data_IF_227977315228
#
_entry.id   IF_227977315228
#
_cell.length_a   1.000
_cell.length_b   1.000
_cell.length_c   1.000
_cell.angle_alpha   90.00
_cell.angle_beta   90.00
_cell.angle_gamma   90.00
#
_symmetry.space_group_name_H-M   'P 1'
#
loop_
_entity.id
_entity.type
_entity.pdbx_description
1 polymer ?
#
# COMPACT_ATOMS: atom_id res chain seq x y z
N UNK A 1 -5.57 1.29 -24.58
CA UNK A 1 -5.58 1.54 -22.85
C UNK A 1 -5.63 0.03 -22.64
N UNK A 2 -4.51 -1.02 -22.41
CA UNK A 2 -4.81 -2.05 -21.70
C UNK A 2 -5.95 -1.67 -20.40
N UNK A 3 -7.01 -2.13 -20.40
CA UNK A 3 -8.02 -1.95 -19.30
C UNK A 3 -8.06 -2.75 -18.18
N UNK A 4 -6.99 -2.87 -17.77
CA UNK A 4 -6.77 -3.57 -16.38
C UNK A 4 -7.53 -2.96 -15.01
N UNK A 5 -8.21 -3.11 -14.38
CA UNK A 5 -9.37 -2.58 -13.51
C UNK A 5 -8.52 -3.50 -11.81
N UNK A 6 -8.48 -2.81 -10.94
CA UNK A 6 -8.12 -3.32 -9.72
C UNK A 6 -9.02 -4.07 -9.47
N UNK A 7 -8.48 -5.45 -9.20
CA UNK A 7 -9.74 -6.50 -8.81
C UNK A 7 -9.73 -6.88 -6.90
N UNK A 8 -8.34 -6.58 -6.51
CA UNK A 8 -8.34 -6.81 -4.88
C UNK A 8 -6.59 -6.40 -4.52
N UNK A 9 -6.84 -6.02 -3.40
CA UNK A 9 -5.76 -4.97 -2.70
C UNK A 9 -5.21 -5.81 -1.25
N UNK A 10 -4.25 -5.20 -0.83
CA UNK A 10 -4.08 -5.50 0.63
C UNK A 10 -3.00 -5.22 1.26
N UNK A 11 -2.77 -4.47 2.46
CA UNK A 11 -1.93 -4.14 3.14
C UNK A 11 -1.54 -5.12 4.45
N UNK A 12 -0.56 -5.59 4.53
CA UNK A 12 0.17 -6.63 5.35
C UNK A 12 0.86 -6.17 6.23
N UNK A 13 1.41 -6.66 7.74
CA UNK A 13 2.76 -6.26 7.81
C UNK A 13 3.63 -7.25 7.95
N UNK A 14 4.95 -6.96 7.96
CA UNK A 14 6.30 -7.95 7.31
C UNK A 14 6.59 -8.35 8.61
N UNK A 15 6.12 -9.34 9.44
CA UNK A 15 6.14 -10.03 10.67
C UNK A 15 7.89 -10.02 10.45
N UNK A 16 8.34 -9.29 11.76
CA UNK A 16 9.86 -9.90 12.20
C UNK A 16 10.56 -8.42 11.11
N UNK A 17 10.47 -7.43 10.61
CA UNK A 17 10.29 -6.25 9.89
C UNK A 17 10.31 -4.87 10.61
N UNK A 18 10.69 -4.12 9.86
CA UNK A 18 10.31 -2.39 10.34
C UNK A 18 9.32 -2.14 8.86
N UNK A 19 8.73 -2.89 8.22
CA UNK A 19 8.31 -2.65 7.12
C UNK A 19 6.61 -3.14 6.88
N UNK A 20 5.45 -2.79 6.18
CA UNK A 20 4.37 -2.86 5.35
C UNK A 20 4.61 -3.71 4.00
N UNK A 21 3.57 -4.10 3.93
CA UNK A 21 3.45 -4.45 2.27
C UNK A 21 2.14 -4.25 1.74
N UNK A 22 2.60 -3.37 0.72
CA UNK A 22 0.78 -3.01 0.11
C UNK A 22 1.18 -4.49 -1.26
N UNK A 23 0.25 -5.01 -1.72
CA UNK A 23 -0.12 -5.67 -2.87
C UNK A 23 -1.34 -5.31 -3.62
N UNK A 24 -1.43 -5.31 -4.80
CA UNK A 24 -2.23 -4.95 -6.07
C UNK A 24 -2.37 -5.84 -6.70
N UNK A 25 -3.47 -6.52 -7.19
CA UNK A 25 -3.94 -7.43 -8.22
C UNK A 25 -5.01 -6.95 -8.97
N UNK A 26 -4.82 -7.03 -10.49
CA UNK A 26 -5.21 -6.23 -11.21
C UNK A 26 -6.08 -7.47 -11.99
N UNK A 27 -7.20 -7.39 -12.99
CA UNK A 27 -8.52 -8.29 -13.58
C UNK A 27 -7.46 -8.90 -14.50
N UNK A 28 -6.36 -8.89 -14.88
CA UNK A 28 -5.22 -9.43 -15.85
C UNK A 28 -4.23 -9.87 -15.75
N UNK A 29 -4.04 -9.93 -14.51
CA UNK A 29 -3.29 -11.04 -14.04
C UNK A 29 -2.17 -10.07 -13.27
N UNK A 30 -1.57 -9.09 -13.41
CA UNK A 30 -0.81 -8.46 -13.12
C UNK A 30 -0.35 -7.82 -11.58
N UNK A 31 0.58 -8.21 -10.81
CA UNK A 31 0.76 -7.83 -9.75
C UNK A 31 1.67 -6.65 -9.01
N UNK A 32 1.33 -5.69 -8.19
CA UNK A 32 2.34 -4.62 -8.01
C UNK A 32 2.75 -4.82 -6.40
N UNK A 33 3.72 -5.05 -6.21
CA UNK A 33 3.79 -4.96 -4.85
C UNK A 33 4.95 -4.24 -3.98
N UNK A 34 4.45 -3.57 -3.17
CA UNK A 34 5.43 -2.10 -2.75
C UNK A 34 5.87 -2.03 -0.79
N UNK A 35 6.97 -2.21 -0.90
CA UNK A 35 7.44 -2.00 0.60
C UNK A 35 7.32 -0.63 0.70
N UNK A 36 7.02 -0.88 2.23
CA UNK A 36 6.59 0.80 2.81
C UNK A 36 7.63 0.68 3.99
N UNK A 37 8.13 1.15 4.70
CA UNK A 37 9.12 1.36 5.51
C UNK A 37 8.74 2.21 7.01
N UNK A 38 8.63 1.79 7.70
CA UNK A 38 8.29 2.86 8.99
C UNK A 38 8.55 2.23 10.15
N UNK A 39 8.76 3.10 11.21
CA UNK A 39 9.53 3.56 12.65
C UNK A 39 8.41 3.20 13.35
N UNK A 40 8.61 1.88 14.24
CA UNK A 40 7.52 1.27 15.76
C UNK A 40 8.11 2.09 16.45
N UNK A 41 9.05 3.15 16.97
CA UNK A 41 9.26 3.88 17.40
C UNK A 41 8.55 5.21 17.79
N UNK A 42 7.98 5.68 16.72
CA UNK A 42 7.48 6.93 16.29
C UNK A 42 6.40 6.87 15.59
N UNK A 43 5.46 5.21 15.07
CA UNK A 43 4.61 5.29 14.00
C UNK A 43 4.54 6.44 13.05
N UNK A 44 5.62 6.68 12.57
CA UNK A 44 5.91 7.58 10.86
C UNK A 44 6.02 6.50 10.15
N UNK A 45 5.77 6.38 8.69
CA UNK A 45 6.38 5.87 7.52
C UNK A 45 6.79 6.78 6.46
N UNK A 46 7.14 6.85 5.62
CA UNK A 46 7.38 6.92 4.23
C UNK A 46 7.28 6.24 2.90
N UNK A 47 5.89 6.73 2.38
CA UNK A 47 5.72 5.97 0.86
C UNK A 47 5.24 7.01 -0.86
N UNK A 48 6.40 7.23 -0.83
CA UNK A 48 7.12 8.17 -1.71
C UNK A 48 5.92 7.38 -3.09
N UNK A 49 5.72 6.16 -3.64
CA UNK A 49 5.10 5.95 -4.67
C UNK A 49 3.75 5.45 -4.33
N UNK A 50 2.81 6.38 -3.15
CA UNK A 50 1.41 6.54 -3.33
C UNK A 50 0.95 7.59 -4.52
N UNK A 51 1.73 9.01 -5.24
CA UNK A 51 1.55 9.22 -5.61
C UNK A 51 1.21 8.55 -7.36
N UNK A 52 2.30 7.34 -7.36
CA UNK A 52 2.00 6.78 -8.91
C UNK A 52 0.91 5.63 -8.52
N UNK A 53 0.06 5.51 -7.44
CA UNK A 53 -0.62 4.72 -6.82
C UNK A 53 -2.10 5.32 -7.81
N UNK A 54 -1.60 6.53 -7.16
CA UNK A 54 -2.95 7.74 -7.52
C UNK A 54 -2.96 8.09 -9.02
N UNK A 55 -2.30 8.04 -9.67
CA UNK A 55 -1.29 7.68 -11.41
C UNK A 55 -2.22 6.72 -12.05
N UNK A 56 -1.57 5.16 -11.40
CA UNK A 56 -2.08 3.92 -11.93
C UNK A 56 -3.01 3.90 -12.01
N UNK A 57 -3.82 3.52 -10.54
CA UNK A 57 -4.96 3.48 -10.12
C UNK A 57 -6.43 4.10 -9.81
N UNK A 58 -5.79 5.52 -9.64
CA UNK A 58 -6.96 6.57 -8.68
C UNK A 58 -6.55 6.86 -7.61
N UNK A 59 -7.18 8.30 -7.36
CA UNK A 59 -6.92 9.47 -6.42
C UNK A 59 -7.56 7.93 -4.62
N UNK A 60 -8.83 7.53 -5.14
CA UNK A 60 -9.52 7.12 -4.29
C UNK A 60 -9.21 5.53 -3.81
N UNK A 61 -8.25 4.67 -4.80
CA UNK A 61 -7.60 3.86 -4.10
C UNK A 61 -6.04 4.18 -3.21
N UNK A 62 -5.85 5.74 -3.54
CA UNK A 62 -4.61 5.76 -2.69
C UNK A 62 -4.63 6.45 -1.61
N UNK A 63 -5.39 6.63 -1.78
CA UNK A 63 -6.38 7.94 -0.20
C UNK A 63 -7.14 6.08 1.10
N UNK A 64 -7.83 5.02 -0.06
CA UNK A 64 -8.13 4.03 0.93
C UNK A 64 -6.91 3.54 1.80
N UNK A 65 -5.74 2.93 0.32
CA UNK A 65 -4.28 2.89 0.83
C UNK A 65 -3.78 3.43 2.00
N UNK A 66 -3.89 4.60 1.89
CA UNK A 66 -3.27 5.60 3.24
C UNK A 66 -3.63 5.58 4.52
N UNK A 67 -5.13 5.17 4.25
CA UNK A 67 -5.92 5.24 5.77
C UNK A 67 -6.04 4.03 6.50
N UNK A 68 -5.65 2.50 5.25
CA UNK A 68 -5.36 1.47 5.96
C UNK A 68 -4.09 1.34 6.32
N UNK A 69 -3.01 2.28 6.36
CA UNK A 69 -1.44 2.13 6.04
C UNK A 69 -1.18 3.11 7.51
N UNK A 70 -1.91 3.97 8.07
CA UNK A 70 -2.38 4.55 9.20
C UNK A 70 -3.03 4.09 10.26
N UNK A 71 -3.92 3.24 10.00
CA UNK A 71 -4.63 2.55 10.96
C UNK A 71 -3.45 0.94 11.49
N UNK A 72 -2.73 0.21 10.49
CA UNK A 72 -2.57 -0.68 10.66
C UNK A 72 -0.91 -0.22 11.22
N UNK A 73 0.04 0.79 11.11
CA UNK A 73 1.08 1.50 11.31
C UNK A 73 0.82 1.81 13.01
N UNK A 74 -0.56 2.41 13.22
CA UNK A 74 -0.91 2.99 14.71
C UNK A 74 -0.82 1.33 15.63
N UNK A 75 -1.21 0.15 14.90
CA UNK A 75 -1.25 -0.99 15.49
C UNK A 75 0.26 -1.46 16.15
N UNK A 76 0.78 -1.23 15.12
CA UNK A 76 2.07 -1.69 15.02
C UNK A 76 3.44 -0.84 15.57
N UNK A 77 2.85 0.29 15.86
CA UNK A 77 3.87 1.45 16.56
C UNK A 77 3.33 1.44 17.98
#
# INVERSE_FOLDING_TARGET
>A
MTEYEVETWEVNEVEGDDQVELVITSTDGNRWEYGIPFSRGSGRYTFEEIDVIAMDFGEELAEEVTIKLDALIAKLA
#
